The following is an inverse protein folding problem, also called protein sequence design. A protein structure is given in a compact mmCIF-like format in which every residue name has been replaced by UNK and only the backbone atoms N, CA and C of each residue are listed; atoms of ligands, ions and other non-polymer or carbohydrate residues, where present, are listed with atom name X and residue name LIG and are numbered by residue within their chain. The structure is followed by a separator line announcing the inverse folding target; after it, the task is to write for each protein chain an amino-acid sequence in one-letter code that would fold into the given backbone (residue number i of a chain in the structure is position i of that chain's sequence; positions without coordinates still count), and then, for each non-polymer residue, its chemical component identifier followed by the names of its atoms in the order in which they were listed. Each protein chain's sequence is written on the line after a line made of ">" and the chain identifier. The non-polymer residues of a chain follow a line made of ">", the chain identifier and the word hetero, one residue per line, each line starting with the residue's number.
data_IF_042200423399
#
_entry.id   IF_042200423399
#
_cell.length_a   1.000
_cell.length_b   1.000
_cell.length_c   1.000
_cell.angle_alpha   90.00
_cell.angle_beta   90.00
_cell.angle_gamma   90.00
#
_symmetry.space_group_name_H-M   'P 1'
#
loop_
_entity.id
_entity.type
_entity.pdbx_description
1 polymer ?
#
# COMPACT_ATOMS: atom_id res chain seq x y z
N UNK A 1 -11.48 0.07 -6.04
CA UNK A 1 -10.36 -1.29 -6.37
C UNK A 1 -9.68 -0.59 -5.20
N UNK A 2 -8.70 -2.02 -4.79
CA UNK A 2 -8.00 -2.75 -3.69
C UNK A 2 -6.61 -3.46 -4.72
N UNK A 3 -5.77 -2.90 -4.61
CA UNK A 3 -4.57 -3.71 -5.26
C UNK A 3 -2.94 -3.54 -4.70
N UNK A 4 -1.87 -4.43 -5.37
CA UNK A 4 -0.65 -4.10 -4.63
C UNK A 4 -0.24 -4.46 -6.36
N UNK A 5 1.56 -3.42 -6.29
CA UNK A 5 1.98 -3.57 -6.97
C UNK A 5 3.39 -4.45 -6.45
N UNK A 6 3.72 -5.29 -8.07
CA UNK A 6 4.85 -6.41 -8.21
C UNK A 6 5.46 -5.76 -9.06
N UNK A 7 6.75 -5.61 -8.75
CA UNK A 7 7.56 -4.93 -9.48
C UNK A 7 9.41 -6.42 -9.23
N UNK A 8 9.97 -6.49 -10.41
CA UNK A 8 11.00 -7.37 -9.87
C UNK A 8 11.32 -8.65 -9.35
N UNK A 9 9.71 -9.48 -9.35
CA UNK A 9 9.50 -10.36 -8.48
C UNK A 9 8.96 -9.72 -7.01
N UNK A 10 8.77 -8.63 -6.32
CA UNK A 10 8.62 -8.20 -5.24
C UNK A 10 7.68 -7.49 -5.13
N UNK A 11 7.03 -7.27 -3.72
CA UNK A 11 6.01 -6.48 -3.94
C UNK A 11 6.76 -5.17 -3.42
N UNK A 12 5.94 -3.80 -3.57
CA UNK A 12 6.04 -2.56 -3.23
C UNK A 12 5.39 -2.35 -2.12
N UNK A 13 5.99 -1.50 -0.77
CA UNK A 13 5.59 -0.88 0.03
C UNK A 13 4.73 -0.01 -0.69
N UNK A 14 3.35 0.35 -0.22
CA UNK A 14 2.05 0.63 -0.41
C UNK A 14 2.46 2.11 -0.32
N UNK A 15 3.37 2.98 0.60
CA UNK A 15 3.60 4.06 0.17
C UNK A 15 4.67 4.86 0.10
N UNK A 16 5.97 3.88 -0.89
CA UNK A 16 6.59 4.04 -1.87
C UNK A 16 5.40 4.83 -3.59
N UNK A 17 4.66 3.69 -3.70
CA UNK A 17 3.68 4.23 -4.39
C UNK A 17 3.06 5.13 -4.53
N UNK A 18 2.84 5.33 -2.77
CA UNK A 18 1.78 6.70 -2.41
C UNK A 18 2.84 7.80 -2.61
N UNK A 19 3.91 7.61 -2.48
CA UNK A 19 4.58 9.43 -2.42
C UNK A 19 4.93 9.48 -4.21
N UNK A 20 5.34 8.32 -5.06
CA UNK A 20 5.20 8.49 -6.44
C UNK A 20 3.90 9.37 -7.09
N UNK A 21 3.10 8.84 -6.93
CA UNK A 21 1.97 9.09 -6.94
C UNK A 21 1.23 10.66 -6.74
N UNK A 22 1.35 10.97 -5.46
CA UNK A 22 1.23 12.66 -5.00
C UNK A 22 2.01 13.38 -6.05
N UNK A 23 3.61 12.85 -6.02
CA UNK A 23 3.60 14.32 -6.91
C UNK A 23 3.60 14.28 -8.42
N UNK A 24 2.54 13.59 -8.77
CA UNK A 24 1.62 13.37 -9.62
C UNK A 24 0.23 13.42 -9.91
N UNK A 25 -0.24 14.43 -8.90
CA UNK A 25 -1.06 14.81 -8.41
C UNK A 25 -2.26 13.77 -8.50
N UNK A 26 -1.79 12.34 -8.15
CA UNK A 26 -2.89 11.71 -7.80
C UNK A 26 -2.45 11.32 -6.43
N UNK A 27 -3.54 11.71 -5.75
CA UNK A 27 -3.54 11.31 -4.09
C UNK A 27 -4.57 9.72 -4.06
N UNK A 28 -3.77 8.68 -3.42
CA UNK A 28 -4.26 7.47 -3.26
C UNK A 28 -4.52 7.35 -1.73
N UNK A 29 -5.28 6.42 -1.11
CA UNK A 29 -5.19 5.74 -0.11
C UNK A 29 -4.27 5.24 0.36
N UNK A 30 -3.60 4.98 1.28
CA UNK A 30 -2.31 3.55 0.75
C UNK A 30 -2.61 3.07 2.48
N UNK A 31 -1.49 2.37 2.89
CA UNK A 31 -1.67 1.59 4.51
C UNK A 31 -3.04 1.00 5.10
N UNK A 32 -4.17 0.91 4.30
CA UNK A 32 -5.51 0.83 4.73
C UNK A 32 -5.44 -1.31 4.52
N UNK A 33 -5.48 -2.02 5.39
CA UNK A 33 -5.57 -3.22 6.16
C UNK A 33 -6.55 -3.80 5.36
N UNK A 34 -7.65 -3.12 4.63
CA UNK A 34 -8.63 -3.52 4.45
C UNK A 34 -8.71 -5.05 3.57
N UNK A 35 -7.47 -5.19 3.43
CA UNK A 35 -7.56 -6.79 1.98
C UNK A 35 -6.53 -7.66 3.28
N UNK A 36 -6.31 -7.88 4.89
CA UNK A 36 -5.53 -8.24 5.25
C UNK A 36 -5.40 -9.99 4.94
N UNK A 37 -6.35 -10.60 4.43
CA UNK A 37 -6.55 -12.31 4.51
C UNK A 37 -5.59 -12.41 3.13
N UNK A 38 -6.00 -11.64 2.06
CA UNK A 38 -5.20 -11.46 0.59
C UNK A 38 -3.86 -11.37 0.79
N UNK A 39 -3.61 -10.48 1.88
CA UNK A 39 -2.30 -10.01 1.70
C UNK A 39 -1.35 -11.32 2.36
N UNK A 40 -2.04 -11.25 3.69
CA UNK A 40 -1.35 -12.91 4.33
C UNK A 40 -1.07 -13.90 3.20
N UNK A 41 -2.30 -14.39 2.31
CA UNK A 41 -1.87 -15.20 1.22
C UNK A 41 -0.72 -15.27 0.21
N UNK A 42 -0.60 -13.96 0.12
CA UNK A 42 -0.65 -13.58 -1.68
C UNK A 42 1.49 -12.96 -1.07
N UNK A 43 1.62 -12.21 0.31
CA UNK A 43 2.41 -12.22 1.33
C UNK A 43 3.54 -12.76 1.83
N UNK A 44 2.36 -13.66 2.35
CA UNK A 44 3.27 -14.85 3.22
C UNK A 44 3.48 -14.62 4.61
N UNK A 45 3.17 -13.67 5.55
CA UNK A 45 3.11 -13.23 6.32
C UNK A 45 1.70 -13.84 6.92
N UNK A 46 1.80 -13.84 8.50
CA UNK A 46 0.39 -13.77 9.17
C UNK A 46 0.18 -12.59 10.03
N UNK A 47 -1.00 -12.05 10.05
CA UNK A 47 -1.50 -10.91 10.94
C UNK A 47 -1.24 -11.14 12.36
N UNK A 48 -1.80 -12.41 12.62
CA UNK A 48 -1.55 -12.60 14.14
C UNK A 48 -0.11 -12.59 14.48
N UNK A 49 0.91 -12.18 13.85
CA UNK A 49 2.64 -12.11 14.08
C UNK A 49 2.36 -10.30 14.37
N UNK A 50 1.38 -9.80 14.24
CA UNK A 50 1.37 -8.09 14.69
C UNK A 50 0.26 -8.40 16.14
N UNK A 51 -0.05 -9.18 16.46
CA UNK A 51 -0.88 -9.38 18.01
C UNK A 51 -0.22 -8.45 18.80
N UNK A 52 1.44 -9.16 19.20
CA UNK A 52 2.04 -8.52 19.95
C UNK A 52 1.98 -6.71 19.72
N UNK A 53 2.42 -5.73 18.75
CA UNK A 53 2.61 -4.77 18.71
C UNK A 53 0.79 -4.13 18.86
N UNK A 54 -0.25 -4.94 18.54
CA UNK A 54 -1.54 -4.51 19.43
C UNK A 54 -1.44 -4.28 20.41
N UNK A 55 -1.23 -5.75 21.31
CA UNK A 55 -1.24 -5.99 22.45
C UNK A 55 -0.16 -4.73 23.50
N UNK A 56 0.92 -4.43 22.98
CA UNK A 56 2.02 -3.52 23.63
C UNK A 56 1.41 -2.31 23.46
N UNK A 57 0.47 -1.85 22.46
CA UNK A 57 -0.03 -0.44 22.02
C UNK A 57 -0.47 0.19 23.28
N UNK A 58 -0.02 1.26 23.94
CA UNK A 58 -0.26 1.71 24.94
C UNK A 58 -1.90 2.91 25.03
N UNK A 59 -1.84 3.51 23.65
CA UNK A 59 -2.95 3.85 23.11
C UNK A 59 -3.26 3.56 21.55
N UNK A 60 -4.20 3.89 20.99
CA UNK A 60 -4.49 3.84 19.56
C UNK A 60 -3.79 4.59 18.52
N UNK A 61 -3.17 5.46 18.91
CA UNK A 61 -2.10 6.53 18.14
C UNK A 61 -0.41 5.45 18.01
N UNK A 62 -0.71 4.85 19.11
CA UNK A 62 0.38 3.92 19.00
C UNK A 62 0.64 2.84 17.81
N UNK A 63 -0.48 2.50 17.44
CA UNK A 63 -1.03 1.37 16.19
C UNK A 63 -1.21 2.25 14.79
N UNK A 64 0.55 2.70 14.40
CA UNK A 64 0.60 2.66 13.17
C UNK A 64 0.92 2.46 12.16
N UNK A 65 0.63 2.47 11.07
CA UNK A 65 1.48 1.77 9.30
C UNK A 65 3.03 1.83 9.60
N UNK A 66 3.50 2.51 10.31
CA UNK A 66 5.12 2.60 10.24
C UNK A 66 5.24 1.53 11.08
N UNK A 67 5.16 1.34 12.28
CA UNK A 67 5.26 0.71 13.51
C UNK A 67 4.95 -0.71 13.18
N UNK A 68 3.72 -0.86 12.18
CA UNK A 68 3.48 -2.54 11.89
C UNK A 68 4.68 -2.80 10.74
N UNK A 69 5.08 -2.19 10.27
CA UNK A 69 6.20 -2.33 9.12
C UNK A 69 7.89 -3.17 9.66
N UNK A 70 7.58 -1.89 10.79
CA UNK A 70 9.03 -2.19 11.32
C UNK A 70 9.19 -4.03 11.80
N UNK A 71 8.15 -4.17 12.49
CA UNK A 71 7.37 -5.95 12.57
C UNK A 71 7.59 -6.18 11.22
N UNK A 72 7.63 -6.00 10.25
CA UNK A 72 7.20 -6.92 9.08
C UNK A 72 8.42 -7.24 8.14
N UNK A 73 8.88 -8.04 7.44
CA UNK A 73 9.22 -8.65 6.99
C UNK A 73 8.88 -8.38 5.31
N UNK A 74 7.67 -8.73 5.25
CA UNK A 74 6.68 -7.88 3.68
C UNK A 74 6.13 -6.69 3.75
N UNK A 75 5.65 -6.10 2.88
CA UNK A 75 5.17 -4.95 2.50
C UNK A 75 4.05 -5.21 2.87
N UNK A 76 3.57 -4.39 3.67
CA UNK A 76 2.14 -4.16 4.50
C UNK A 76 1.04 -2.86 3.98
N UNK A 77 0.10 -3.80 4.39
CA UNK A 77 -0.82 -3.05 3.32
C UNK A 77 -1.21 -3.09 2.37
N UNK A 78 -2.33 -2.13 1.58
CA UNK A 78 -3.07 -1.86 -0.04
C UNK A 78 -2.85 -0.64 -0.13
N UNK A 79 -2.87 -0.42 -1.72
CA UNK A 79 -2.85 0.59 -2.60
C UNK A 79 -4.40 0.41 -2.54
N UNK A 80 -5.51 1.60 -1.89
CA UNK A 80 -7.07 1.73 -2.55
C UNK A 80 -7.27 2.84 -3.50
N UNK A 81 -7.36 2.99 -4.57
CA UNK A 81 -8.14 3.89 -5.27
C UNK A 81 -9.28 3.66 -5.21
N UNK A 82 -10.51 4.87 -4.65
CA UNK A 82 -11.84 4.88 -4.79
C UNK A 82 -12.28 6.11 -6.08
N UNK A 83 -13.22 6.00 -6.62
CA UNK A 83 -13.97 6.39 -7.78
C UNK A 83 -15.48 6.90 -7.12
N UNK A 84 -15.72 8.41 -7.04
CA UNK A 84 -17.05 8.40 -6.66
C UNK A 84 -17.57 9.61 -7.57
N UNK A 85 -18.80 9.70 -7.56
CA UNK A 85 -19.87 10.59 -8.82
C UNK A 85 -19.29 11.54 -9.52
N UNK A 86 -18.28 12.50 -9.40
CA UNK A 86 -17.65 13.35 -9.29
C UNK A 86 -16.66 12.58 -11.13
N UNK A 87 -15.94 11.54 -10.60
CA UNK A 87 -14.87 11.02 -11.76
C UNK A 87 -15.12 10.81 -12.68
N UNK A 88 -14.53 11.02 -13.97
CA UNK A 88 -14.48 10.91 -15.49
C UNK A 88 -13.82 9.54 -15.91
N UNK A 89 -14.04 8.83 -16.90
CA UNK A 89 -13.04 8.03 -17.82
C UNK A 89 -11.63 8.41 -17.44
N UNK A 90 -11.52 9.91 -17.62
CA UNK A 90 -10.24 10.67 -17.65
C UNK A 90 -9.45 10.47 -16.31
N UNK A 91 -9.72 10.86 -15.53
CA UNK A 91 -9.20 10.15 -14.34
C UNK A 91 -9.04 8.93 -13.71
N UNK A 92 -9.71 8.07 -14.34
CA UNK A 92 -9.34 6.43 -14.30
C UNK A 92 -8.24 6.21 -15.22
N UNK A 93 -8.51 6.92 -16.24
CA UNK A 93 -7.09 6.80 -17.49
C UNK A 93 -5.67 7.62 -16.82
N UNK A 94 -6.06 8.29 -15.99
CA UNK A 94 -4.78 8.92 -15.32
C UNK A 94 -4.04 8.14 -14.35
N UNK A 95 -5.36 7.75 -13.46
CA UNK A 95 -4.45 6.47 -12.11
C UNK A 95 -3.53 5.51 -13.32
N UNK A 96 -4.52 4.91 -14.03
CA UNK A 96 -3.84 3.82 -14.96
C UNK A 96 -2.53 4.10 -15.18
N UNK A 97 -2.12 5.40 -15.74
CA UNK A 97 -0.89 5.61 -16.39
C UNK A 97 0.07 6.08 -15.33
N UNK A 98 -0.21 6.30 -13.82
CA UNK A 98 0.58 6.47 -12.99
C UNK A 98 1.11 5.11 -12.59
N UNK A 99 0.04 4.36 -12.56
CA UNK A 99 0.72 2.77 -12.59
C UNK A 99 1.79 2.32 -13.30
N UNK A 100 1.56 2.86 -14.24
CA UNK A 100 2.02 2.16 -16.14
C UNK A 100 3.78 2.56 -15.62
N UNK A 101 3.97 4.32 -15.44
CA UNK A 101 4.76 4.82 -14.85
C UNK A 101 5.54 4.26 -13.98
N UNK A 102 5.45 4.13 -12.96
CA UNK A 102 5.66 3.54 -11.62
C UNK A 102 6.23 2.27 -11.64
N UNK A 103 5.65 1.12 -12.56
CA UNK A 103 5.80 -0.44 -13.06
C UNK A 103 7.20 0.23 -13.86
N UNK A 104 7.67 0.96 -14.99
CA UNK A 104 8.64 1.52 -15.91
C UNK A 104 9.77 2.48 -15.37
N UNK A 105 9.39 3.19 -13.96
CA UNK A 105 10.30 4.39 -13.57
C UNK A 105 11.22 3.32 -12.59
N UNK A 106 12.65 3.85 -12.90
CA UNK A 106 13.44 3.43 -11.72
C UNK A 106 13.49 3.77 -10.37
N UNK A 107 12.61 3.18 -9.39
CA UNK A 107 12.24 3.88 -7.91
C UNK A 107 12.83 3.19 -7.48
N UNK A 108 13.89 3.32 -5.89
CA UNK A 108 14.14 2.98 -5.05
C UNK A 108 13.04 1.77 -4.25
N UNK A 109 13.43 0.58 -4.23
CA UNK A 109 12.83 -0.48 -3.41
C UNK A 109 13.47 -0.40 -2.18
N UNK A 110 12.97 0.87 -1.42
CA UNK A 110 13.00 0.84 0.09
C UNK A 110 12.56 -0.90 0.49
N UNK A 111 13.94 -1.43 0.38
CA UNK A 111 13.98 -2.64 1.24
C UNK A 111 13.37 -2.19 3.15
#
# INVERSE_FOLDING_TARGET
>A
MTFSIKKNGHIVDAWVFERFANVRGIFMRTGCFCNSGSNETVFGYSVDNFEVVYNDAVTTDDITTKKLREFSEAPIGSIRASFGYVNTVGDAKRVAQVVSEFIQAEVPTYA
#
